data_IF_799422731648
#
_entry.id   IF_799422731648
#
_cell.length_a   1.000
_cell.length_b   1.000
_cell.length_c   1.000
_cell.angle_alpha   90.00
_cell.angle_beta   90.00
_cell.angle_gamma   90.00
#
_symmetry.space_group_name_H-M   'P 1'
#
loop_
_entity.id
_entity.type
_entity.pdbx_description
1 polymer ?
#
# COMPACT_ATOMS: atom_id res chain seq x y z
N UNK A 1 -17.44 -1.73 11.36
CA UNK A 1 -18.21 -2.57 9.78
C UNK A 1 -17.07 -2.49 8.43
N UNK A 2 -15.58 -1.46 8.63
CA UNK A 2 -15.03 -1.10 7.57
C UNK A 2 -14.36 -2.26 7.23
N UNK A 3 -13.78 -3.37 7.94
CA UNK A 3 -13.08 -4.60 8.06
C UNK A 3 -14.00 -5.69 6.84
N UNK A 4 -15.01 -5.79 6.50
CA UNK A 4 -15.86 -6.66 5.44
C UNK A 4 -16.14 -5.85 3.86
N UNK A 5 -15.34 -4.86 3.96
CA UNK A 5 -15.36 -4.12 2.27
C UNK A 5 -14.27 -4.85 1.60
N UNK A 6 -13.23 -4.48 2.16
CA UNK A 6 -11.55 -4.69 1.92
C UNK A 6 -11.66 -6.54 1.64
N UNK A 7 -12.00 -7.26 2.11
CA UNK A 7 -12.23 -8.75 2.40
C UNK A 7 -13.01 -9.18 0.62
N UNK A 8 -13.98 -8.21 -0.03
CA UNK A 8 -14.62 -8.45 -0.72
C UNK A 8 -13.85 -8.21 -2.42
N UNK A 9 -12.73 -7.63 -2.13
CA UNK A 9 -11.75 -6.86 -2.95
C UNK A 9 -10.75 -8.13 -3.58
N UNK A 10 -11.06 -8.29 -4.55
CA UNK A 10 -10.51 -9.95 -5.20
C UNK A 10 -9.54 -9.45 -6.23
N UNK A 11 -8.11 -8.81 -6.09
CA UNK A 11 -7.28 -8.52 -7.36
C UNK A 11 -7.14 -9.69 -8.24
N UNK A 12 -6.68 -9.45 -9.56
CA UNK A 12 -6.96 -10.34 -10.82
C UNK A 12 -5.22 -10.67 -11.17
N UNK A 13 -4.91 -11.39 -11.65
CA UNK A 13 -3.59 -11.90 -12.05
C UNK A 13 -2.78 -11.81 -10.88
N UNK A 14 -1.43 -11.07 -10.99
CA UNK A 14 -0.33 -10.85 -10.49
C UNK A 14 -0.44 -10.15 -9.64
N UNK A 15 -1.52 -9.23 -9.45
CA UNK A 15 -2.18 -7.74 -8.43
C UNK A 15 -2.17 -8.20 -7.35
N UNK A 16 -2.16 -7.32 -6.31
CA UNK A 16 -1.70 -6.80 -5.16
C UNK A 16 -2.62 -5.96 -4.42
N UNK A 17 -3.52 -5.97 -3.91
CA UNK A 17 -4.20 -4.93 -2.91
C UNK A 17 -3.15 -4.28 -1.82
N UNK A 18 -2.92 -3.46 -1.92
CA UNK A 18 -2.46 -2.85 -0.91
C UNK A 18 -2.80 -1.52 0.52
N UNK A 19 -3.15 -1.68 1.33
CA UNK A 19 -3.43 -0.10 2.08
C UNK A 19 -1.92 0.85 2.16
N UNK A 20 -2.39 1.85 2.17
CA UNK A 20 -0.89 2.67 2.37
C UNK A 20 -0.94 2.98 4.04
N UNK A 21 0.39 3.55 4.30
CA UNK A 21 0.88 3.75 5.54
C UNK A 21 0.52 5.39 5.63
N UNK A 22 -0.13 5.33 6.81
CA UNK A 22 0.02 7.50 6.62
C UNK A 22 1.61 8.10 6.70
N UNK A 23 1.65 8.80 5.73
CA UNK A 23 2.99 9.64 6.51
C UNK A 23 3.09 10.45 7.37
N UNK A 24 3.77 10.56 8.28
CA UNK A 24 4.43 10.77 9.63
C UNK A 24 4.41 12.58 9.43
N UNK A 25 3.45 13.53 9.73
CA UNK A 25 2.90 14.27 9.55
C UNK A 25 4.27 15.39 10.84
N UNK A 26 4.96 14.99 10.97
CA UNK A 26 6.41 15.31 11.72
C UNK A 26 7.42 14.64 11.71
N UNK A 27 8.60 14.96 10.89
CA UNK A 27 10.03 14.73 11.55
C UNK A 27 10.53 13.99 12.66
N UNK A 28 11.28 13.24 12.68
CA UNK A 28 11.76 12.65 13.96
C UNK A 28 12.26 13.96 14.87
N UNK A 29 12.65 14.97 14.23
CA UNK A 29 12.98 16.46 15.18
C UNK A 29 12.18 17.32 15.77
N UNK A 30 10.77 16.63 15.47
CA UNK A 30 9.65 17.29 15.98
C UNK A 30 8.87 18.71 14.85
N UNK A 31 9.69 18.56 13.85
CA UNK A 31 9.36 19.76 12.83
C UNK A 31 8.20 19.23 11.58
N UNK A 32 7.09 20.31 11.74
CA UNK A 32 6.33 19.56 11.28
C UNK A 32 5.99 19.79 9.71
N UNK A 33 6.27 18.62 9.00
CA UNK A 33 6.46 18.80 7.00
C UNK A 33 4.99 19.21 6.76
N UNK A 34 5.46 20.07 6.14
CA UNK A 34 4.40 20.43 5.30
C UNK A 34 3.49 19.00 3.75
N UNK A 35 2.04 19.07 3.44
CA UNK A 35 1.94 18.37 3.09
C UNK A 35 2.46 17.98 1.46
N UNK A 36 3.03 18.93 0.88
CA UNK A 36 4.54 18.80 -0.46
C UNK A 36 5.18 18.03 0.23
N UNK A 37 5.94 18.59 1.19
CA UNK A 37 7.04 17.93 1.61
C UNK A 37 7.48 16.46 1.11
N UNK A 38 6.10 16.06 1.10
CA UNK A 38 5.70 14.28 1.64
C UNK A 38 6.26 13.56 0.55
N UNK A 39 6.07 14.34 -0.98
CA UNK A 39 6.25 13.87 -2.34
C UNK A 39 7.71 13.00 -2.31
N UNK A 40 8.65 13.14 -1.65
CA UNK A 40 9.31 12.77 -2.33
C UNK A 40 10.23 11.20 -1.36
N UNK A 41 9.24 10.88 -0.76
CA UNK A 41 9.31 9.62 -0.15
C UNK A 41 8.80 8.46 -1.46
N UNK A 42 9.43 8.70 -2.36
CA UNK A 42 9.61 7.84 -3.50
C UNK A 42 9.30 6.58 -3.22
N UNK A 43 9.21 5.78 -2.21
CA UNK A 43 8.94 4.07 -1.62
C UNK A 43 7.83 4.50 -1.15
N UNK A 44 6.48 3.73 -1.45
CA UNK A 44 5.75 3.32 -0.56
C UNK A 44 5.49 2.58 0.41
N UNK A 45 5.13 2.72 1.52
CA UNK A 45 5.18 1.35 2.46
C UNK A 45 3.67 1.25 2.88
N UNK A 46 2.99 -0.06 2.83
CA UNK A 46 1.50 -0.68 2.97
C UNK A 46 1.67 -2.00 3.46
N UNK A 47 0.44 -2.41 3.51
CA UNK A 47 0.05 -3.83 4.46
C UNK A 47 -0.78 -4.65 2.94
N UNK A 48 -0.30 -5.76 2.95
CA UNK A 48 -1.33 -6.44 1.69
C UNK A 48 -2.26 -6.64 2.29
N UNK A 49 -3.14 -6.55 1.83
CA UNK A 49 -4.52 -6.54 2.18
C UNK A 49 -5.11 -7.80 1.44
N UNK A 50 -5.25 -8.01 0.04
CA UNK A 50 -5.39 -9.36 -0.67
C UNK A 50 -4.32 -9.62 -1.71
N UNK A 51 -4.45 -10.85 -2.50
CA UNK A 51 -3.17 -10.83 -3.26
C UNK A 51 -4.12 -11.74 -4.65
N UNK A 52 -3.93 -11.62 -5.94
CA UNK A 52 -3.76 -12.14 -6.92
C UNK A 52 -3.66 -13.63 -7.50
N UNK A 53 -4.29 -14.34 -8.37
CA UNK A 53 -4.23 -15.89 -8.39
C UNK A 53 -2.75 -15.98 -8.63
N UNK A 54 -1.99 -15.08 -8.94
CA UNK A 54 -0.62 -15.66 -9.86
C UNK A 54 0.32 -14.58 -8.97
N UNK A 55 0.17 -14.06 -8.00
CA UNK A 55 1.01 -13.03 -7.18
C UNK A 55 1.95 -13.58 -6.76
N UNK A 56 1.98 -15.11 -6.71
CA UNK A 56 3.43 -16.02 -6.27
C UNK A 56 3.26 -16.02 -4.48
N UNK A 57 4.30 -15.69 -3.77
CA UNK A 57 4.62 -16.13 -2.42
C UNK A 57 4.10 -15.03 -1.86
N UNK A 58 3.43 -13.67 -2.03
CA UNK A 58 3.10 -12.49 -1.65
C UNK A 58 1.95 -13.02 -0.46
N UNK A 59 1.73 -12.77 0.73
CA UNK A 59 1.06 -13.05 2.00
C UNK A 59 -0.21 -11.66 1.95
N UNK A 60 -1.57 -11.78 2.56
CA UNK A 60 -2.24 -11.13 3.45
C UNK A 60 -1.47 -10.54 4.68
N UNK A 61 -1.68 -9.51 5.46
CA UNK A 61 -0.96 -9.07 6.13
C UNK A 61 0.24 -8.43 6.53
N UNK A 62 0.95 -9.17 5.51
CA UNK A 62 2.34 -8.71 5.32
C UNK A 62 2.97 -6.97 5.01
N UNK A 63 3.37 -6.30 5.21
CA UNK A 63 3.76 -5.11 5.42
C UNK A 63 5.17 -4.97 3.89
N UNK A 64 5.18 -4.40 3.36
CA UNK A 64 5.76 -4.52 2.27
C UNK A 64 6.04 -2.78 1.48
N UNK A 65 7.66 -2.91 0.74
CA UNK A 65 8.09 -1.81 0.05
C UNK A 65 8.06 -2.05 -1.25
N UNK A 66 7.16 -0.86 -1.85
CA UNK A 66 7.17 -1.28 -3.37
C UNK A 66 7.49 0.19 -3.51
N UNK A 67 7.54 0.41 -5.31
CA UNK A 67 8.16 1.51 -6.10
C UNK A 67 6.16 2.28 -6.37
N UNK A 68 6.24 3.74 -6.54
CA UNK A 68 4.92 4.13 -7.06
C UNK A 68 4.35 4.11 -8.88
N UNK A 69 5.40 3.94 -9.37
CA UNK A 69 5.60 3.26 -11.00
C UNK A 69 4.45 2.87 -11.47
N UNK A 70 4.05 2.19 -10.75
CA UNK A 70 2.79 1.05 -11.54
C UNK A 70 1.96 1.03 -10.31
N UNK A 71 1.70 1.81 -9.26
CA UNK A 71 0.81 1.45 -8.36
C UNK A 71 -0.76 2.44 -8.64
N UNK A 72 -1.61 1.91 -8.74
CA UNK A 72 -2.80 3.06 -9.11
C UNK A 72 -3.81 3.18 -7.63
N UNK A 73 -3.72 4.20 -7.05
CA UNK A 73 -4.47 4.41 -6.26
C UNK A 73 -5.69 4.22 -6.21
N UNK A 74 -6.84 3.61 -5.66
CA UNK A 74 -8.07 3.39 -5.66
C UNK A 74 -9.04 4.42 -4.55
N UNK A 75 -9.77 4.79 -4.54
CA UNK A 75 -10.90 5.13 -3.34
C UNK A 75 -11.72 3.51 -3.27
N UNK A 76 -12.10 2.86 -2.55
CA UNK A 76 -12.76 1.53 -1.79
C UNK A 76 -13.60 2.38 -0.81
N UNK A 77 -13.99 3.60 -0.55
CA UNK A 77 -14.95 3.88 0.43
C UNK A 77 -14.79 3.77 1.75
N UNK A 78 -13.59 3.96 1.63
CA UNK A 78 -12.02 4.22 3.44
C UNK A 78 -11.80 5.30 3.24
N UNK A 79 -11.85 5.65 4.67
CA UNK A 79 -10.59 6.70 5.14
C UNK A 79 -9.20 6.45 4.47
N UNK A 80 -8.90 4.87 4.73
CA UNK A 80 -7.59 4.71 4.34
C UNK A 80 -7.14 4.46 2.86
N UNK A 81 -5.98 4.83 2.31
CA UNK A 81 -5.19 4.64 0.91
C UNK A 81 -5.24 3.84 0.70
N UNK A 82 -5.90 3.17 -0.33
CA UNK A 82 -5.24 2.08 -1.11
C UNK A 82 -4.94 2.19 -2.69
N UNK A 83 -3.82 1.00 -2.68
CA UNK A 83 -3.39 1.37 -4.35
C UNK A 83 -3.55 -0.65 -4.94
N UNK A 84 -3.18 -0.77 -6.09
CA UNK A 84 -2.86 -1.76 -6.52
C UNK A 84 -1.94 -1.28 -7.14
N UNK A 85 -0.71 -2.51 -6.71
CA UNK A 85 0.09 -2.66 -7.69
C UNK A 85 0.70 -4.27 -8.09
N UNK A 86 1.49 -4.39 -9.02
CA UNK A 86 2.04 -5.82 -9.54
C UNK A 86 2.61 -6.67 -8.82
N UNK A 87 2.52 -7.88 -8.17
CA UNK A 87 3.65 -8.74 -7.46
C UNK A 87 5.32 -8.46 -7.92
N UNK A 88 5.41 -8.34 -8.82
CA UNK A 88 6.96 -7.68 -9.22
C UNK A 88 7.10 -6.50 -8.86
N UNK A 89 6.67 -5.44 -8.66
CA UNK A 89 7.03 -4.07 -8.39
C UNK A 89 6.76 -4.13 -6.60
N UNK A 90 6.46 -5.33 -5.85
CA UNK A 90 7.26 -5.25 -4.91
C UNK A 90 8.76 -5.44 -4.49
N UNK A 91 9.26 -4.39 -3.87
CA UNK A 91 10.69 -4.42 -3.56
C UNK A 91 11.06 -5.27 -2.45
N UNK A 92 10.51 -5.45 -1.29
CA UNK A 92 10.55 -6.23 0.03
C UNK A 92 9.46 -6.21 0.79
N UNK A 93 9.45 -7.19 1.65
CA UNK A 93 8.72 -7.47 2.66
C UNK A 93 9.48 -6.94 3.99
N UNK A 94 8.97 -6.33 5.13
CA UNK A 94 9.15 -5.70 5.80
C UNK A 94 8.86 -6.36 7.84
N UNK A 95 10.17 -7.20 7.94
CA UNK A 95 9.57 -7.70 9.39
C UNK A 95 9.71 -6.89 10.48
#
# INVERSE_FOLDING_TARGET
QVCWVLLLVAPQADRVLIRLEDLPEKSSGGVLLPKSAVKFERYLMGEVLSVGAEAGEVEAGKRVLFSDINAYEVDLGTDAKHCFCKAGDLLAVVE
#
